data_IF_553449451809
#
_entry.id   IF_553449451809
#
_cell.length_a   1.000
_cell.length_b   1.000
_cell.length_c   1.000
_cell.angle_alpha   90.00
_cell.angle_beta   90.00
_cell.angle_gamma   90.00
#
_symmetry.space_group_name_H-M   'P 1'
#
loop_
_entity.id
_entity.type
_entity.pdbx_description
1 polymer ?
#
# COMPACT_ATOMS: atom_id res chain seq x y z
N UNK A 1 -8.82 -5.00 16.04
CA UNK A 1 -10.22 -5.80 15.46
C UNK A 1 -11.07 -5.99 16.31
N UNK A 2 -11.89 -5.59 17.60
CA UNK A 2 -12.85 -5.42 17.91
C UNK A 2 -14.01 -4.17 17.53
N UNK A 3 -13.31 -3.34 16.83
CA UNK A 3 -14.17 -2.33 16.32
C UNK A 3 -14.80 -2.66 14.54
N UNK A 4 -13.98 -3.26 14.76
CA UNK A 4 -14.12 -3.78 12.52
C UNK A 4 -15.02 -5.04 12.93
N UNK A 5 -15.47 -5.97 13.81
CA UNK A 5 -16.01 -7.20 14.20
C UNK A 5 -16.96 -6.83 14.11
N UNK A 6 -17.33 -5.45 14.95
CA UNK A 6 -18.78 -5.29 15.49
C UNK A 6 -19.38 -4.77 14.21
N UNK A 7 -18.72 -4.15 13.45
CA UNK A 7 -18.91 -3.46 12.26
C UNK A 7 -19.68 -4.34 10.97
N UNK A 8 -19.24 -5.47 10.94
CA UNK A 8 -18.83 -7.11 9.94
C UNK A 8 -20.48 -7.49 10.71
N UNK A 9 -20.59 -7.20 12.34
CA UNK A 9 -21.63 -8.30 12.90
C UNK A 9 -22.90 -8.29 12.57
N UNK A 10 -23.13 -6.52 11.60
CA UNK A 10 -24.96 -6.33 11.09
C UNK A 10 -24.89 -6.81 9.94
N UNK A 11 -23.56 -8.03 9.41
CA UNK A 11 -23.85 -8.83 8.07
C UNK A 11 -24.62 -7.93 6.86
N UNK A 12 -24.38 -6.65 6.75
CA UNK A 12 -24.21 -5.66 5.62
C UNK A 12 -23.30 -4.96 5.24
N UNK A 13 -21.88 -5.62 5.59
CA UNK A 13 -20.80 -5.16 4.68
C UNK A 13 -20.31 -5.99 3.45
N UNK A 14 -20.05 -5.70 2.58
CA UNK A 14 -19.51 -6.29 1.63
C UNK A 14 -18.60 -6.99 1.02
N UNK A 15 -17.66 -5.57 1.78
CA UNK A 15 -16.14 -5.75 1.37
C UNK A 15 -15.50 -5.24 2.57
N UNK A 16 -14.17 -5.44 3.05
CA UNK A 16 -13.53 -4.85 3.68
C UNK A 16 -11.77 -4.11 2.60
N UNK A 17 -11.98 -2.86 2.31
CA UNK A 17 -11.20 -2.27 1.82
C UNK A 17 -9.81 -1.54 2.84
N UNK A 18 -8.27 -2.50 2.64
CA UNK A 18 -7.29 -1.31 3.94
C UNK A 18 -6.21 -1.34 2.64
N UNK A 19 -4.92 -1.26 3.00
CA UNK A 19 -3.23 -1.04 2.96
C UNK A 19 -2.85 -1.99 3.93
N UNK A 20 -2.15 -2.95 3.49
CA UNK A 20 -1.58 -3.71 4.60
C UNK A 20 -0.78 -2.76 6.11
N UNK A 21 0.10 -1.57 5.31
CA UNK A 21 0.49 -0.63 6.21
C UNK A 21 -0.39 0.88 5.98
N UNK A 22 -0.65 1.72 6.65
CA UNK A 22 -0.85 2.68 6.31
C UNK A 22 0.44 3.48 5.62
N UNK A 23 0.33 4.54 5.21
CA UNK A 23 1.36 5.32 4.14
C UNK A 23 1.52 6.20 3.68
N UNK A 24 -0.05 7.01 3.61
CA UNK A 24 -0.33 8.56 3.18
C UNK A 24 -0.33 9.43 4.67
N UNK A 25 0.25 8.94 6.38
CA UNK A 25 0.36 9.69 7.25
C UNK A 25 1.39 8.76 7.65
N UNK A 26 2.70 8.76 6.90
CA UNK A 26 3.66 8.52 7.65
C UNK A 26 3.60 6.73 7.47
N UNK A 27 4.58 6.00 7.37
CA UNK A 27 4.29 4.56 7.52
C UNK A 27 4.10 4.50 8.87
N UNK A 28 2.57 3.56 8.62
CA UNK A 28 1.85 3.28 10.15
C UNK A 28 2.05 1.76 10.00
N UNK A 29 2.46 0.80 10.42
CA UNK A 29 2.72 -0.58 10.93
C UNK A 29 1.79 -1.54 10.93
N UNK A 30 0.97 -2.40 10.63
CA UNK A 30 0.21 -3.16 11.65
C UNK A 30 1.22 -3.72 12.87
N UNK A 31 0.12 -4.00 13.62
CA UNK A 31 0.63 -4.92 14.81
C UNK A 31 0.13 -6.64 14.64
N UNK A 32 1.55 -7.39 15.11
CA UNK A 32 1.68 -8.84 14.90
C UNK A 32 0.50 -9.17 14.27
N UNK A 33 0.02 -9.93 13.93
CA UNK A 33 -0.68 -10.98 13.31
C UNK A 33 -1.99 -10.17 13.02
N UNK A 34 -2.53 -8.81 12.79
CA UNK A 34 -3.31 -8.06 12.45
C UNK A 34 -4.11 -8.50 11.08
N UNK A 35 -2.97 -8.46 10.06
CA UNK A 35 -3.90 -8.75 8.84
C UNK A 35 -3.99 -10.11 8.57
N UNK A 36 -3.49 -10.84 9.25
CA UNK A 36 -4.37 -12.40 8.92
C UNK A 36 -5.46 -12.78 10.18
N UNK A 37 -5.77 -11.38 11.62
CA UNK A 37 -7.01 -11.64 12.09
C UNK A 37 -8.27 -10.85 11.13
N UNK A 38 -8.00 -9.71 10.43
CA UNK A 38 -8.59 -9.17 9.59
C UNK A 38 -9.14 -10.00 7.92
N UNK A 39 -8.23 -11.31 7.98
CA UNK A 39 -8.58 -11.69 6.73
C UNK A 39 -9.24 -12.82 7.41
N UNK A 40 -9.16 -13.28 8.57
CA UNK A 40 -10.22 -14.29 9.23
C UNK A 40 -11.41 -14.09 9.57
N UNK A 41 -11.66 -12.80 9.74
CA UNK A 41 -12.52 -11.82 10.50
C UNK A 41 -13.42 -11.60 8.80
N UNK A 42 -12.64 -11.33 7.60
CA UNK A 42 -13.51 -11.22 6.53
C UNK A 42 -14.08 -12.42 5.85
N UNK A 43 -13.37 -13.50 6.08
CA UNK A 43 -14.26 -14.98 6.24
C UNK A 43 -15.22 -15.26 6.89
N UNK A 44 -15.29 -14.90 8.28
CA UNK A 44 -16.00 -15.44 9.48
C UNK A 44 -17.38 -14.92 8.94
N UNK A 45 -17.55 -13.41 8.28
CA UNK A 45 -18.57 -12.95 8.36
C UNK A 45 -18.98 -12.48 6.98
N UNK A 46 -18.01 -13.38 5.85
CA UNK A 46 -18.88 -13.39 4.55
C UNK A 46 -18.22 -12.22 3.50
N UNK A 47 -17.59 -11.13 4.36
CA UNK A 47 -17.32 -9.93 3.73
C UNK A 47 -15.80 -10.25 2.78
N UNK A 48 -15.85 -9.49 1.63
CA UNK A 48 -14.34 -9.97 0.52
C UNK A 48 -13.32 -8.89 1.18
N UNK A 49 -12.21 -9.62 0.94
CA UNK A 49 -10.70 -8.61 1.07
C UNK A 49 -10.23 -7.98 -0.10
N UNK A 50 -10.13 -6.99 0.36
CA UNK A 50 -9.40 -6.18 -0.75
C UNK A 50 -8.20 -5.64 -0.50
N UNK A 51 -7.06 -5.59 -0.40
CA UNK A 51 -5.68 -5.23 -0.27
C UNK A 51 -5.26 -4.35 -1.77
N UNK A 52 -5.14 -3.28 -1.06
CA UNK A 52 -4.63 -2.24 -1.96
C UNK A 52 -2.79 -1.85 -1.32
N UNK A 53 -1.98 -2.79 -2.31
CA UNK A 53 -0.66 -3.02 -2.25
C UNK A 53 0.17 -1.67 -2.95
N UNK A 54 -0.38 -0.52 -3.33
CA UNK A 54 -0.04 0.61 -4.08
C UNK A 54 1.43 1.10 -3.60
N UNK A 55 1.06 0.75 -2.42
CA UNK A 55 2.39 1.30 -1.72
C UNK A 55 3.17 0.47 -0.98
N UNK A 56 2.85 -0.75 -0.53
CA UNK A 56 3.31 -1.75 0.20
C UNK A 56 4.09 -2.81 -0.92
N UNK A 57 3.81 -2.54 -2.31
CA UNK A 57 4.83 -3.61 -3.35
C UNK A 57 5.84 -2.50 -2.97
N UNK A 58 6.45 -1.58 -1.92
CA UNK A 58 8.26 -1.30 -1.85
C UNK A 58 8.95 -2.54 -0.99
N UNK A 59 8.33 -3.29 -0.44
CA UNK A 59 8.46 -4.80 0.36
C UNK A 59 9.32 -5.76 -0.73
N UNK A 60 8.44 -6.16 -1.78
CA UNK A 60 9.34 -6.70 -2.77
C UNK A 60 8.10 -7.13 -4.19
N UNK A 61 8.29 -8.25 -5.09
CA UNK A 61 7.75 -8.16 -6.20
C UNK A 61 6.34 -8.63 -5.80
N UNK A 62 5.86 -9.51 -4.46
CA UNK A 62 4.43 -9.69 -4.36
C UNK A 62 3.90 -8.76 -3.05
N UNK A 63 4.85 -7.93 -2.62
CA UNK A 63 4.42 -6.94 -1.87
C UNK A 63 4.02 -7.78 -0.43
N UNK A 64 3.54 -7.09 0.62
CA UNK A 64 3.13 -7.50 1.69
C UNK A 64 2.41 -8.63 1.56
N UNK A 65 1.43 -8.34 0.67
CA UNK A 65 0.26 -9.87 0.56
C UNK A 65 1.15 -11.13 0.57
N UNK A 66 2.25 -11.27 -0.01
CA UNK A 66 3.36 -11.99 -0.64
C UNK A 66 3.79 -12.55 0.77
N UNK A 67 4.67 -11.58 1.31
CA UNK A 67 5.42 -11.17 2.16
C UNK A 67 4.84 -12.10 3.87
N UNK A 68 3.43 -11.60 3.83
CA UNK A 68 2.16 -12.42 5.07
C UNK A 68 1.69 -13.58 4.75
N UNK A 69 1.90 -13.97 3.77
CA UNK A 69 1.02 -15.12 2.99
C UNK A 69 -0.53 -15.06 3.04
N UNK A 70 -0.74 -13.17 3.10
CA UNK A 70 -2.46 -13.38 2.67
C UNK A 70 -2.50 -13.81 1.41
N UNK A 71 -4.23 -13.98 1.54
CA UNK A 71 -5.39 -14.28 0.48
C UNK A 71 -6.26 -13.26 0.42
N UNK A 72 -6.42 -12.44 -0.38
CA UNK A 72 -7.47 -11.74 -0.53
C UNK A 72 -8.24 -11.92 -1.91
N UNK A 73 -9.00 -11.12 -1.80
CA UNK A 73 -10.49 -11.64 -3.09
C UNK A 73 -9.92 -10.97 -3.84
N UNK A 74 -9.59 -9.14 -3.44
CA UNK A 74 -9.16 -8.65 -4.74
C UNK A 74 -7.94 -8.31 -4.17
N UNK A 75 -6.48 -8.21 -5.12
CA UNK A 75 -5.65 -7.20 -4.82
C UNK A 75 -5.44 -6.24 -6.05
N UNK A 76 -5.08 -4.46 -5.45
CA UNK A 76 -5.58 -3.69 -6.18
C UNK A 76 -3.77 -3.25 -5.95
N UNK A 77 -3.09 -2.45 -7.29
CA UNK A 77 -2.18 -1.69 -7.39
C UNK A 77 -2.07 -0.45 -8.34
N UNK A 78 -1.27 0.40 -8.12
CA UNK A 78 -1.00 2.06 -9.25
C UNK A 78 0.10 2.01 -9.37
N UNK A 79 0.29 3.31 -9.73
CA UNK A 79 1.94 4.41 -9.51
C UNK A 79 2.67 3.37 -10.36
N UNK A 80 3.55 3.01 -9.19
CA UNK A 80 4.93 2.75 -9.77
C UNK A 80 4.61 1.71 -11.22
N UNK A 81 3.74 1.18 -10.99
CA UNK A 81 3.76 0.10 -12.22
C UNK A 81 3.64 0.01 -13.74
N UNK A 82 3.93 1.31 -14.46
CA UNK A 82 3.89 1.82 -15.30
C UNK A 82 4.64 3.07 -15.59
N UNK A 83 5.47 3.37 -14.27
CA UNK A 83 6.99 4.16 -14.71
C UNK A 83 6.29 5.75 -15.05
N UNK A 84 5.22 5.91 -14.51
CA UNK A 84 4.66 7.18 -14.61
C UNK A 84 3.63 7.47 -15.29
N UNK A 85 2.82 6.35 -16.52
CA UNK A 85 1.92 6.46 -17.35
C UNK A 85 0.65 6.14 -16.46
N UNK A 86 -0.37 6.96 -16.01
CA UNK A 86 -1.32 6.62 -15.43
C UNK A 86 -2.15 5.01 -15.97
N UNK A 87 -1.95 4.62 -14.82
CA UNK A 87 -2.42 3.20 -14.56
C UNK A 87 -2.79 2.63 -12.89
N UNK A 88 -4.02 1.86 -12.91
CA UNK A 88 -4.19 1.14 -11.95
C UNK A 88 -4.70 -0.16 -12.10
N UNK A 89 -4.32 -1.15 -11.92
CA UNK A 89 -4.77 -2.69 -11.97
C UNK A 89 -5.41 -3.16 -10.86
N UNK A 90 -6.11 -4.10 -11.16
CA UNK A 90 -6.41 -5.44 -9.70
C UNK A 90 -6.39 -7.15 -10.15
N UNK A 91 -6.52 -7.66 -9.66
CA UNK A 91 -6.96 -8.82 -9.61
C UNK A 91 -7.58 -9.63 -8.79
N UNK A 92 -8.41 -10.24 -9.19
CA UNK A 92 -9.54 -11.27 -8.75
C UNK A 92 -9.15 -12.39 -8.13
N UNK A 93 -9.73 -12.85 -7.23
CA UNK A 93 -9.70 -14.81 -7.37
C UNK A 93 -10.93 -15.43 -8.44
N UNK A 94 -11.02 -16.68 -8.68
CA UNK A 94 -11.39 -17.61 -9.73
C UNK A 94 -12.97 -17.32 -9.07
N UNK A 95 -13.06 -17.53 -7.89
CA UNK A 95 -14.80 -17.77 -7.18
C UNK A 95 -15.21 -15.77 -7.23
N UNK A 96 -14.84 -14.93 -7.04
CA UNK A 96 -15.22 -13.65 -7.54
C UNK A 96 -15.26 -13.71 -9.24
N UNK A 97 -14.31 -13.55 -10.02
CA UNK A 97 -14.30 -13.86 -11.45
C UNK A 97 -15.72 -14.77 -11.97
N UNK A 98 -16.17 -15.70 -11.24
CA UNK A 98 -17.14 -16.88 -11.31
C UNK A 98 -18.24 -16.20 -11.35
N UNK A 99 -18.41 -15.83 -9.88
CA UNK A 99 -19.57 -14.46 -9.72
C UNK A 99 -19.61 -13.12 -10.36
N UNK A 100 -18.94 -12.67 -10.65
CA UNK A 100 -19.24 -11.98 -11.61
C UNK A 100 -19.90 -12.41 -13.08
N UNK A 101 -19.27 -13.24 -14.28
CA UNK A 101 -19.58 -14.39 -15.05
C UNK A 101 -21.03 -14.11 -15.06
N UNK A 102 -21.36 -14.80 -13.89
CA UNK A 102 -23.03 -14.88 -13.71
C UNK A 102 -24.10 -13.80 -13.78
N UNK A 103 -23.72 -12.86 -13.99
CA UNK A 103 -24.51 -11.21 -13.57
C UNK A 103 -24.31 -10.52 -15.43
N UNK A 104 -24.87 -11.59 -16.22
CA UNK A 104 -25.31 -11.45 -17.84
C UNK A 104 -25.62 -10.32 -17.74
N UNK A 105 -26.63 -9.49 -17.17
CA UNK A 105 -27.20 -8.67 -17.47
C UNK A 105 -26.77 -7.31 -16.81
N UNK A 106 -25.47 -7.44 -16.45
CA UNK A 106 -24.17 -5.90 -16.56
C UNK A 106 -23.56 -6.24 -17.96
N UNK A 107 -24.01 -7.32 -18.39
CA UNK A 107 -23.53 -6.63 -20.32
C UNK A 107 -23.85 -6.32 -21.30
N UNK A 108 -25.57 -5.86 -20.67
CA UNK A 108 -26.92 -5.52 -21.40
C UNK A 108 -27.12 -4.25 -21.10
N UNK A 109 -26.75 -4.01 -20.01
CA UNK A 109 -26.98 -2.30 -19.34
C UNK A 109 -26.12 -1.67 -20.21
N UNK A 110 -24.90 -1.90 -20.72
CA UNK A 110 -23.86 -1.01 -21.82
C UNK A 110 -23.29 -0.16 -20.60
N UNK A 111 -22.74 -0.56 -19.47
CA UNK A 111 -21.91 0.15 -18.38
C UNK A 111 -20.57 0.39 -18.39
N UNK A 112 -20.24 0.22 -19.67
CA UNK A 112 -18.87 0.29 -19.97
C UNK A 112 -18.16 -0.96 -19.48
N UNK A 113 -18.40 -1.72 -19.36
CA UNK A 113 -17.67 -2.92 -18.45
C UNK A 113 -17.23 -2.56 -17.05
N UNK A 114 -16.20 -3.76 -16.70
CA UNK A 114 -15.63 -3.16 -15.31
C UNK A 114 -14.54 -1.79 -15.57
N UNK A 115 -14.04 -1.23 -15.21
CA UNK A 115 -13.09 -0.40 -15.50
C UNK A 115 -13.22 0.58 -16.09
N UNK A 116 -13.75 0.98 -17.23
CA UNK A 116 -14.26 2.41 -17.82
C UNK A 116 -14.20 2.51 -19.51
N UNK A 117 -14.58 3.25 -20.02
CA UNK A 117 -14.22 3.98 -21.38
C UNK A 117 -12.30 3.97 -21.81
N UNK A 118 -11.04 3.84 -20.87
CA UNK A 118 -10.23 4.18 -20.98
C UNK A 118 -8.93 3.14 -20.32
N UNK A 119 -9.97 1.84 -19.65
CA UNK A 119 -9.34 0.90 -19.07
C UNK A 119 -9.05 0.10 -19.68
N UNK A 120 -8.20 -0.38 -19.93
CA UNK A 120 -6.88 -1.44 -21.20
C UNK A 120 -6.60 -0.77 -22.06
N UNK A 121 -6.26 0.69 -22.22
CA UNK A 121 -5.74 1.24 -22.79
C UNK A 121 -4.27 0.57 -23.16
N UNK A 122 -3.99 0.66 -24.72
CA UNK A 122 -2.74 -0.12 -25.20
C UNK A 122 -1.85 0.83 -24.68
N UNK A 123 -1.43 1.87 -24.42
CA UNK A 123 -0.36 2.37 -23.88
C UNK A 123 0.28 2.22 -22.69
N UNK A 124 -1.33 2.22 -21.63
CA UNK A 124 -0.85 1.89 -20.60
C UNK A 124 -0.46 0.99 -20.26
N UNK A 125 -1.57 -0.29 -20.67
CA UNK A 125 -0.42 -1.86 -20.75
C UNK A 125 1.05 -2.07 -21.18
N UNK A 126 1.31 -1.37 -22.31
CA UNK A 126 2.72 -1.48 -22.87
C UNK A 126 3.48 -0.77 -22.05
N UNK A 127 3.24 -0.16 -21.16
CA UNK A 127 4.07 0.71 -20.26
C UNK A 127 4.08 -0.17 -18.91
N UNK A 128 2.95 -0.80 -18.48
CA UNK A 128 2.96 -1.77 -17.45
C UNK A 128 3.84 -3.09 -18.00
N UNK A 129 3.33 -3.30 -18.73
CA UNK A 129 3.99 -4.50 -19.01
C UNK A 129 5.84 -4.58 -19.06
N UNK A 130 5.92 -3.65 -19.81
CA UNK A 130 7.56 -3.03 -19.55
C UNK A 130 8.64 -3.16 -18.28
N UNK A 131 7.61 -2.13 -17.50
CA UNK A 131 7.85 -2.00 -16.22
C UNK A 131 8.16 -3.22 -15.66
N UNK A 132 6.61 -4.08 -15.36
CA UNK A 132 6.96 -5.30 -14.53
C UNK A 132 7.49 -5.91 -14.78
N UNK A 133 8.28 -6.44 -16.05
CA UNK A 133 8.86 -7.42 -17.20
C UNK A 133 10.31 -6.82 -17.14
N UNK A 134 10.75 -5.90 -16.88
CA UNK A 134 11.94 -5.57 -17.51
C UNK A 134 12.76 -4.47 -16.06
N UNK A 135 11.85 -3.68 -15.31
CA UNK A 135 12.21 -2.75 -14.60
C UNK A 135 12.15 -2.98 -13.01
N UNK A 136 10.90 -3.83 -13.11
CA UNK A 136 10.54 -4.63 -11.10
C UNK A 136 10.90 -5.55 -11.47
N UNK A 137 11.69 -5.99 -11.42
CA UNK A 137 13.00 -7.73 -11.53
C UNK A 137 13.43 -7.26 -10.11
N UNK A 138 13.15 -8.92 -9.33
CA UNK A 138 13.46 -9.28 -7.86
C UNK A 138 14.87 -8.51 -7.28
N UNK A 139 15.87 -8.40 -8.51
CA UNK A 139 17.00 -7.42 -8.41
C UNK A 139 17.02 -6.96 -8.09
N UNK A 140 16.11 -5.60 -8.81
CA UNK A 140 15.69 -4.33 -8.47
C UNK A 140 15.10 -3.94 -7.09
N UNK A 141 14.37 -4.90 -6.83
CA UNK A 141 13.50 -5.08 -5.37
C UNK A 141 14.87 -4.62 -4.59
N UNK A 142 15.62 -6.09 -4.26
CA UNK A 142 16.43 -6.10 -3.12
C UNK A 142 17.51 -5.15 -3.71
N UNK A 143 18.03 -4.17 -4.69
CA UNK A 143 18.61 -3.27 -5.16
C UNK A 143 17.86 -1.97 -3.74
N UNK A 144 16.53 -1.69 -4.82
CA UNK A 144 16.13 -0.26 -3.98
C UNK A 144 15.51 -0.27 -2.20
N UNK A 145 15.71 -2.15 -1.79
CA UNK A 145 14.99 -2.22 -0.04
C UNK A 145 17.00 -1.90 0.36
N UNK A 146 18.38 -2.13 0.01
CA UNK A 146 19.25 -2.34 0.25
C UNK A 146 19.73 -0.69 0.26
N UNK A 147 19.12 0.13 -0.76
CA UNK A 147 19.35 1.79 -0.72
C UNK A 147 17.91 2.45 0.50
N UNK A 148 16.92 1.71 0.69
CA UNK A 148 16.30 2.16 1.84
C UNK A 148 16.80 2.01 2.87
N UNK A 149 17.16 0.84 3.33
CA UNK A 149 18.22 0.73 4.60
C UNK A 149 18.90 1.57 4.87
N UNK A 150 20.01 1.76 3.86
CA UNK A 150 21.12 2.53 3.54
C UNK A 150 20.86 4.23 3.90
N UNK A 151 19.65 4.41 3.85
CA UNK A 151 18.74 5.40 3.86
C UNK A 151 18.36 5.80 5.32
N UNK A 152 17.58 4.81 6.02
CA UNK A 152 16.89 4.57 7.09
C UNK A 152 18.05 4.69 7.98
N UNK A 153 18.94 4.19 7.89
CA UNK A 153 20.34 3.94 8.64
C UNK A 153 21.16 5.05 9.14
N UNK A 154 21.06 6.02 8.22
CA UNK A 154 21.59 7.69 7.82
C UNK A 154 20.81 8.45 8.73
N UNK A 155 19.89 8.26 8.72
CA UNK A 155 18.41 8.67 9.57
C UNK A 155 18.51 8.58 10.98
N UNK A 156 18.48 7.31 11.11
CA UNK A 156 18.98 6.97 12.14
C UNK A 156 20.07 7.54 13.08
N UNK A 157 21.22 7.24 12.68
CA UNK A 157 22.22 8.35 12.79
C UNK A 157 22.25 9.02 13.11
N UNK A 158 21.23 10.15 12.26
CA UNK A 158 21.42 11.32 12.65
C UNK A 158 20.46 11.60 13.67
N UNK A 159 19.66 11.22 14.09
CA UNK A 159 18.22 11.22 15.20
C UNK A 159 19.04 11.11 16.26
N UNK A 160 20.41 10.01 16.47
CA UNK A 160 21.30 9.61 17.64
C UNK A 160 22.27 10.61 18.03
N UNK A 161 22.81 11.28 16.40
CA UNK A 161 23.81 12.58 16.69
C UNK A 161 23.23 13.38 17.15
N UNK A 162 22.23 13.89 16.94
CA UNK A 162 22.07 15.16 17.21
C UNK A 162 20.87 15.00 18.76
N UNK A 163 20.23 13.80 19.38
CA UNK A 163 19.45 13.35 20.39
C UNK A 163 18.14 13.98 20.13
N UNK A 164 17.65 14.13 18.92
CA UNK A 164 15.83 14.32 18.58
C UNK A 164 15.27 12.95 18.88
N UNK A 165 13.86 13.43 19.57
CA UNK A 165 12.68 12.98 19.48
C UNK A 165 11.84 12.51 18.35
N UNK A 166 12.73 12.09 17.38
CA UNK A 166 12.07 11.34 16.34
C UNK A 166 12.15 9.97 16.07
N UNK A 167 11.99 9.75 15.21
CA UNK A 167 11.58 8.32 14.85
C UNK A 167 11.75 7.57 13.03
N UNK A 168 12.11 6.80 12.73
CA UNK A 168 12.28 6.17 11.82
C UNK A 168 11.70 4.63 11.12
N UNK A 169 10.38 5.07 10.85
CA UNK A 169 9.50 3.78 9.94
C UNK A 169 9.79 3.20 8.50
N UNK A 170 10.25 1.89 8.77
CA UNK A 170 10.77 0.98 7.42
C UNK A 170 10.08 0.37 6.95
N UNK A 171 10.00 0.30 5.37
CA UNK A 171 9.21 -0.54 4.52
C UNK A 171 9.52 -1.03 3.36
N UNK A 172 10.41 -1.81 3.37
CA UNK A 172 10.71 -2.52 2.40
C UNK A 172 11.86 -1.44 1.66
N UNK A 173 11.59 -0.60 0.61
CA UNK A 173 12.57 0.21 -0.30
C UNK A 173 12.10 1.41 0.35
N UNK A 174 10.84 1.62 1.64
CA UNK A 174 10.91 3.07 1.71
C UNK A 174 11.40 3.19 3.18
N UNK A 175 11.52 4.40 3.80
CA UNK A 175 11.84 5.14 4.87
C UNK A 175 10.85 6.45 5.38
N UNK A 176 10.79 6.48 6.16
CA UNK A 176 9.63 7.94 6.71
C UNK A 176 10.31 7.85 7.95
N UNK A 177 10.46 9.24 8.37
CA UNK A 177 10.79 9.71 9.42
C UNK A 177 9.96 11.11 9.96
N UNK A 178 9.56 10.68 11.42
CA UNK A 178 8.77 10.98 11.87
C UNK A 178 8.95 12.25 13.26
N UNK A 179 8.24 13.34 13.86
CA UNK A 179 9.14 14.03 14.41
C UNK A 179 8.53 13.98 16.00
N UNK A 180 8.42 12.54 16.16
CA UNK A 180 8.08 11.86 17.66
C UNK A 180 9.01 10.30 17.92
N UNK A 181 9.00 10.34 18.79
CA UNK A 181 10.54 9.28 19.27
C UNK A 181 10.09 8.17 19.49
N UNK A 182 8.57 8.15 19.15
CA UNK A 182 7.88 6.31 18.97
C UNK A 182 7.17 6.12 17.78
N UNK A 183 7.21 5.13 17.28
CA UNK A 183 6.17 4.82 15.67
C UNK A 183 4.84 4.86 16.36
N UNK A 184 4.00 5.25 15.31
CA UNK A 184 2.75 5.59 15.32
C UNK A 184 1.90 4.19 15.26
N UNK A 185 0.88 4.16 16.12
CA UNK A 185 0.08 2.56 16.12
C UNK A 185 -1.43 3.12 15.11
N UNK A 186 -1.51 4.44 15.26
CA UNK A 186 -2.72 4.61 14.64
C UNK A 186 -2.32 5.83 13.63
N UNK A 187 -3.28 5.98 12.55
CA UNK A 187 -3.33 7.11 11.79
C UNK A 187 -3.36 8.31 12.53
N UNK A 188 -4.71 8.39 13.53
CA UNK A 188 -4.43 10.20 14.64
C UNK A 188 -2.97 10.11 15.47
N UNK A 189 -1.93 9.33 15.82
CA UNK A 189 -0.90 8.91 16.10
C UNK A 189 0.23 9.88 15.39
N UNK A 190 -0.12 9.01 13.64
CA UNK A 190 0.52 9.28 13.09
C UNK A 190 0.35 10.81 12.57
N UNK A 191 -1.34 11.43 12.36
CA UNK A 191 -1.27 13.01 11.92
C UNK A 191 -0.87 14.01 13.14
N UNK A 192 -0.87 13.56 14.72
CA UNK A 192 -0.41 14.38 15.77
C UNK A 192 1.39 14.09 15.58
N UNK A 193 1.85 13.62 14.93
CA UNK A 193 3.84 13.45 15.01
C UNK A 193 3.75 14.33 13.78
N UNK A 194 3.36 15.23 12.82
CA UNK A 194 3.75 15.83 11.99
C UNK A 194 3.54 17.53 12.66
N UNK A 195 5.24 17.86 11.88
CA UNK A 195 4.96 19.63 12.30
C UNK A 195 5.27 19.97 10.58
N UNK A 196 4.24 20.56 10.06
CA UNK A 196 4.23 21.22 9.09
C UNK A 196 5.24 22.14 8.57
N UNK A 197 5.52 23.31 9.70
CA UNK A 197 6.21 24.31 9.42
C UNK A 197 7.92 23.87 8.87
N UNK A 198 8.11 22.68 10.08
CA UNK A 198 9.46 22.02 10.12
C UNK A 198 9.67 21.30 8.42
N UNK A 199 8.73 20.49 8.11
CA UNK A 199 8.39 19.58 6.69
C UNK A 199 9.04 20.46 5.81
N UNK A 200 8.26 21.75 5.94
CA UNK A 200 7.91 22.77 4.54
C UNK A 200 9.65 23.65 4.70
N UNK A 201 10.70 23.90 5.99
CA UNK A 201 11.58 24.13 6.51
C UNK A 201 12.63 22.90 5.76
N UNK A 202 12.60 21.82 6.17
CA UNK A 202 13.18 20.65 5.69
C UNK A 202 13.59 20.63 3.96
N UNK A 203 12.68 20.76 3.43
CA UNK A 203 12.07 20.82 2.04
C UNK A 203 12.81 21.59 1.47
N UNK A 204 12.69 23.12 2.03
CA UNK A 204 13.31 24.29 1.18
C UNK A 204 14.74 23.91 1.16
N UNK A 205 15.29 23.77 2.40
CA UNK A 205 16.60 23.21 2.60
C UNK A 205 17.73 22.64 1.48
N UNK A 206 16.65 21.26 2.06
CA UNK A 206 16.93 19.88 0.44
C UNK A 206 17.19 20.81 -0.41
N UNK A 207 15.74 21.53 -1.11
CA UNK A 207 16.13 21.97 -2.82
C UNK A 207 17.11 23.11 -2.76
N UNK A 208 17.41 23.89 -1.89
CA UNK A 208 18.82 24.75 -1.64
C UNK A 208 20.39 23.94 -1.44
N UNK A 209 20.22 23.01 -1.24
CA UNK A 209 21.36 22.22 -1.20
C UNK A 209 21.25 20.97 -2.37
N UNK A 210 20.58 21.08 -3.41
CA UNK A 210 20.33 20.73 -4.71
C UNK A 210 19.62 19.07 -4.52
N UNK A 211 18.96 18.58 -3.70
CA UNK A 211 18.33 17.22 -3.26
C UNK A 211 16.68 17.32 -4.11
#
# INVERSE_FOLDING_TARGET
>A
LAGMEAALANGDVAAILMEPAMTNVGIVLPEDGYLVAVQDLAKKYGALLIIDETHTISVGPGGMTQDLGLKPDFLTIGKAIAGGIPVGTFGITEEVANSIKKLVELEIIDTGGIGSTLAGNAMSLAAMRATLSEVLTPEAFKSMIALGDRWSDGVDAAIAEFDLDWHCNRLGARGEYIFKGKAPRTGREAAESGDFELEQYIHLRLLNDGF
#
